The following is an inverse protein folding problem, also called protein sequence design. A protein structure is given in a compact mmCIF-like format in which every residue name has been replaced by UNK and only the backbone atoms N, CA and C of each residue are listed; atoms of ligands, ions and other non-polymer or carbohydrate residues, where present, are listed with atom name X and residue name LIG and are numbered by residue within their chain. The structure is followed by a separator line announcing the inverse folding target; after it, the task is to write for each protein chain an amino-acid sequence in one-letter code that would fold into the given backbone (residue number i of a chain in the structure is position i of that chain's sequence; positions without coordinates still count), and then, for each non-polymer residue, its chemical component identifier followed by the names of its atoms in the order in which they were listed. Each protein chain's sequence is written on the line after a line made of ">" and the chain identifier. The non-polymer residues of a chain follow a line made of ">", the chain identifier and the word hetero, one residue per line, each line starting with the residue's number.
data_IF_131166336921
#
_entry.id   IF_131166336921
#
_cell.length_a   1.000
_cell.length_b   1.000
_cell.length_c   1.000
_cell.angle_alpha   90.00
_cell.angle_beta   90.00
_cell.angle_gamma   90.00
#
_symmetry.space_group_name_H-M   'P 1'
#
loop_
_entity.id
_entity.type
_entity.pdbx_description
1 polymer ?
#
# COMPACT_ATOMS: atom_id res chain seq x y z
N UNK A 1 -40.67 -37.67 52.90
CA UNK A 1 -39.76 -36.45 53.23
C UNK A 1 -38.68 -36.44 52.30
N UNK A 2 -37.83 -37.78 52.44
CA UNK A 2 -36.76 -38.15 51.59
C UNK A 2 -36.83 -37.79 50.12
N UNK A 3 -37.84 -37.87 49.15
CA UNK A 3 -37.88 -37.92 48.01
C UNK A 3 -37.95 -36.15 47.37
N UNK A 4 -38.41 -35.54 48.22
CA UNK A 4 -38.51 -34.17 48.41
C UNK A 4 -37.32 -33.46 48.21
N UNK A 5 -36.46 -33.70 49.21
CA UNK A 5 -34.75 -33.31 49.55
C UNK A 5 -33.92 -33.70 48.08
N UNK A 6 -33.86 -34.94 48.04
CA UNK A 6 -33.46 -35.47 46.20
C UNK A 6 -33.68 -34.96 45.58
N UNK A 7 -35.07 -34.07 45.18
CA UNK A 7 -35.51 -33.27 43.88
C UNK A 7 -34.59 -32.07 44.33
N UNK A 8 -34.68 -31.49 45.23
CA UNK A 8 -34.16 -29.72 45.32
C UNK A 8 -32.74 -29.97 45.25
N UNK A 9 -32.36 -30.85 45.35
CA UNK A 9 -30.28 -31.16 45.47
C UNK A 9 -30.34 -31.14 43.60
N UNK A 10 -30.68 -31.68 43.06
CA UNK A 10 -30.96 -31.90 41.58
C UNK A 10 -31.35 -30.38 40.75
N UNK A 11 -32.09 -29.90 41.42
CA UNK A 11 -32.31 -28.64 40.76
C UNK A 11 -31.23 -27.61 41.18
N UNK A 12 -31.34 -27.68 42.54
CA UNK A 12 -29.59 -26.63 42.45
C UNK A 12 -28.44 -26.73 41.99
N UNK A 13 -28.23 -27.95 41.80
CA UNK A 13 -27.04 -28.80 40.60
C UNK A 13 -27.01 -28.18 39.48
N UNK A 14 -28.46 -28.57 38.96
CA UNK A 14 -28.55 -27.94 38.03
C UNK A 14 -28.53 -26.60 37.42
N UNK A 15 -28.99 -25.90 38.54
CA UNK A 15 -28.89 -24.64 38.23
C UNK A 15 -27.52 -23.34 38.35
N UNK A 16 -26.87 -24.35 38.93
CA UNK A 16 -25.37 -24.34 38.97
C UNK A 16 -24.41 -24.22 37.85
N UNK A 17 -25.23 -25.91 37.46
CA UNK A 17 -24.11 -25.80 36.03
C UNK A 17 -24.80 -25.15 35.02
N UNK A 18 -25.78 -24.37 34.75
CA UNK A 18 -26.41 -23.50 34.01
C UNK A 18 -25.33 -22.15 33.84
N UNK A 19 -25.20 -21.65 35.52
CA UNK A 19 -24.49 -20.51 35.48
C UNK A 19 -23.09 -20.68 35.26
N UNK A 20 -22.67 -21.24 35.78
CA UNK A 20 -20.97 -21.67 35.47
C UNK A 20 -20.77 -21.60 33.46
N UNK A 21 -21.90 -22.58 32.99
CA UNK A 21 -22.41 -22.78 31.26
C UNK A 21 -21.95 -21.08 30.55
N UNK A 22 -22.99 -20.24 31.32
CA UNK A 22 -23.30 -19.08 30.80
C UNK A 22 -22.23 -18.28 31.03
N UNK A 23 -21.33 -18.39 32.30
CA UNK A 23 -20.25 -17.37 32.60
C UNK A 23 -19.63 -17.98 31.72
N UNK A 24 -18.93 -19.22 30.90
CA UNK A 24 -18.35 -19.64 30.69
C UNK A 24 -18.21 -19.19 28.51
N UNK A 25 -19.69 -19.26 28.65
CA UNK A 25 -20.36 -18.40 26.87
C UNK A 25 -19.78 -17.20 27.27
N UNK A 26 -20.29 -16.65 28.48
CA UNK A 26 -19.90 -14.66 28.15
C UNK A 26 -18.55 -14.41 28.22
N UNK A 27 -17.43 -15.24 28.70
CA UNK A 27 -15.79 -15.37 28.90
C UNK A 27 -15.63 -15.50 27.15
N UNK A 28 -16.21 -16.67 26.57
CA UNK A 28 -16.03 -16.95 25.14
C UNK A 28 -16.12 -15.93 24.28
N UNK A 29 -17.34 -15.57 24.53
CA UNK A 29 -17.73 -14.21 23.47
C UNK A 29 -17.37 -12.88 23.55
N UNK A 30 -16.85 -12.34 25.12
CA UNK A 30 -16.01 -11.62 25.34
C UNK A 30 -14.57 -11.17 24.62
N UNK A 31 -13.77 -12.74 24.65
CA UNK A 31 -12.74 -13.20 24.06
C UNK A 31 -12.57 -13.03 22.35
N UNK A 32 -14.09 -13.52 22.04
CA UNK A 32 -14.45 -13.74 20.38
C UNK A 32 -14.45 -12.32 19.98
N UNK A 33 -14.95 -10.92 20.78
CA UNK A 33 -15.03 -9.77 20.45
C UNK A 33 -13.55 -8.67 20.59
N UNK A 34 -12.97 -9.13 21.71
CA UNK A 34 -11.31 -8.96 21.39
C UNK A 34 -10.70 -9.33 20.46
N UNK A 35 -11.19 -10.60 20.28
CA UNK A 35 -10.28 -10.99 19.04
C UNK A 35 -10.61 -10.41 17.59
N UNK A 36 -11.51 -10.41 17.24
CA UNK A 36 -12.37 -9.40 16.04
C UNK A 36 -11.54 -7.80 16.46
N UNK A 37 -11.71 -7.26 17.48
CA UNK A 37 -11.07 -6.08 17.46
C UNK A 37 -10.08 -6.00 16.98
N UNK A 38 -9.06 -7.09 17.70
CA UNK A 38 -7.23 -6.63 17.33
C UNK A 38 -7.40 -7.09 15.82
N UNK A 39 -7.74 -7.80 15.31
CA UNK A 39 -8.23 -8.44 14.10
C UNK A 39 -8.26 -7.09 12.69
N UNK A 40 -9.34 -6.57 12.98
CA UNK A 40 -10.10 -5.01 12.26
C UNK A 40 -8.75 -3.32 12.66
N UNK A 41 -8.18 -3.56 13.57
CA UNK A 41 -7.17 -2.59 13.99
C UNK A 41 -6.13 -3.64 13.33
N UNK A 42 -5.44 -4.76 13.14
CA UNK A 42 -4.57 -5.18 12.19
C UNK A 42 -4.43 -5.12 10.47
N UNK A 43 -6.12 -5.17 10.06
CA UNK A 43 -6.30 -5.07 9.49
C UNK A 43 -6.79 -3.35 8.37
N UNK A 44 -6.75 -2.29 8.97
CA UNK A 44 -6.58 -0.97 8.86
C UNK A 44 -5.47 -0.51 8.61
N UNK A 45 -4.71 -1.09 9.45
CA UNK A 45 -3.08 -0.87 9.78
C UNK A 45 -2.45 -1.37 8.25
N UNK A 46 -2.85 -2.71 7.94
CA UNK A 46 -2.35 -3.94 6.75
C UNK A 46 -2.63 -2.58 5.49
N UNK A 47 -4.07 -2.05 5.35
CA UNK A 47 -4.34 -1.17 4.32
C UNK A 47 -3.92 0.20 4.35
N UNK A 48 -3.60 0.55 5.13
CA UNK A 48 -3.20 2.18 4.97
C UNK A 48 -1.44 1.88 4.80
N UNK A 49 -0.55 1.08 5.22
CA UNK A 49 0.56 0.59 5.00
C UNK A 49 0.45 0.39 3.30
N UNK A 50 -0.58 -0.43 2.74
CA UNK A 50 -0.58 -0.82 0.90
C UNK A 50 -1.04 0.39 0.69
N UNK A 51 -2.01 1.30 0.94
CA UNK A 51 -2.55 2.74 0.30
C UNK A 51 -1.44 3.33 -0.27
N UNK A 52 -0.25 3.12 0.98
CA UNK A 52 0.57 4.22 0.37
C UNK A 52 2.15 3.63 0.34
N UNK A 53 1.91 2.56 -0.15
CA UNK A 53 3.64 2.41 -0.82
C UNK A 53 3.81 2.64 -1.70
N UNK A 54 4.70 3.05 -2.28
CA UNK A 54 5.39 3.13 -3.38
C UNK A 54 4.84 2.04 -4.32
N UNK A 55 4.16 1.55 -5.27
CA UNK A 55 3.94 0.12 -5.95
C UNK A 55 4.49 0.61 -7.99
N UNK A 56 3.90 1.56 -8.37
CA UNK A 56 3.91 2.11 -9.06
C UNK A 56 5.11 2.69 -9.86
N UNK A 57 6.19 2.50 -10.61
CA UNK A 57 7.44 2.45 -10.97
C UNK A 57 7.16 2.35 -12.08
N UNK A 58 8.03 3.79 -13.37
CA UNK A 58 8.85 3.49 -14.27
C UNK A 58 9.80 4.56 -14.58
N UNK A 59 10.59 4.25 -15.21
CA UNK A 59 11.86 5.00 -15.75
C UNK A 59 11.96 4.94 -17.09
N UNK A 60 11.95 6.45 -17.11
CA UNK A 60 12.58 6.52 -18.92
C UNK A 60 13.67 7.81 -18.66
N UNK A 61 14.34 7.00 -19.87
CA UNK A 61 15.70 7.69 -20.25
C UNK A 61 15.75 8.51 -21.73
N UNK A 62 16.68 9.72 -21.64
CA UNK A 62 16.69 10.07 -22.84
C UNK A 62 18.17 10.67 -22.62
N UNK A 63 18.41 11.60 -23.72
CA UNK A 63 19.17 12.28 -24.33
C UNK A 63 18.90 13.92 -23.82
N UNK A 64 18.84 14.62 -22.40
CA UNK A 64 18.81 16.07 -22.24
C UNK A 64 19.47 16.56 -22.93
N UNK A 65 20.60 16.89 -23.62
CA UNK A 65 22.02 18.02 -24.07
C UNK A 65 22.19 17.41 -25.66
N UNK A 66 21.90 16.24 -26.42
CA UNK A 66 22.39 16.08 -27.45
C UNK A 66 23.35 15.73 -28.35
N UNK A 67 24.08 15.68 -27.68
CA UNK A 67 25.66 15.99 -27.42
C UNK A 67 26.56 14.44 -26.81
N UNK A 68 25.95 13.92 -26.04
CA UNK A 68 26.62 12.57 -25.48
C UNK A 68 26.02 11.28 -25.97
N UNK A 69 26.68 10.62 -26.95
CA UNK A 69 26.59 9.44 -27.35
C UNK A 69 26.38 8.07 -26.36
N UNK A 70 25.06 8.49 -25.49
CA UNK A 70 24.51 7.67 -24.71
C UNK A 70 22.92 8.45 -23.92
N UNK A 71 22.44 7.99 -23.99
CA UNK A 71 21.25 8.12 -23.35
C UNK A 71 20.82 8.03 -21.63
N UNK A 72 22.08 9.25 -20.98
CA UNK A 72 22.49 8.64 -20.01
C UNK A 72 21.62 9.84 -19.27
N UNK A 73 20.70 10.47 -19.54
CA UNK A 73 20.23 11.06 -18.35
C UNK A 73 18.56 10.46 -18.46
N UNK A 74 17.88 10.31 -16.95
CA UNK A 74 16.67 9.56 -16.76
C UNK A 74 15.41 10.94 -15.75
N UNK A 75 14.39 9.74 -16.10
CA UNK A 75 13.57 10.27 -15.31
C UNK A 75 12.55 9.07 -14.64
N UNK A 76 12.62 9.06 -13.34
CA UNK A 76 12.16 7.64 -12.89
C UNK A 76 10.79 8.48 -11.59
N UNK A 77 9.18 7.94 -12.05
CA UNK A 77 8.66 7.93 -11.38
C UNK A 77 7.89 6.82 -10.10
N UNK A 78 7.98 7.48 -8.85
CA UNK A 78 7.99 6.69 -7.76
C UNK A 78 6.53 6.86 -7.25
N UNK A 79 5.41 6.34 -7.28
CA UNK A 79 3.78 6.88 -7.46
C UNK A 79 3.41 5.46 -6.23
N UNK A 80 2.71 6.19 -5.59
CA UNK A 80 1.65 4.65 -4.90
C UNK A 80 0.49 4.35 -5.65
N UNK A 81 -0.57 3.70 -5.02
CA UNK A 81 -1.42 3.28 -5.95
C UNK A 81 -2.71 3.79 -6.41
N UNK A 82 -2.66 5.60 -5.78
CA UNK A 82 -3.67 6.69 -6.03
C UNK A 82 -2.79 7.80 -6.93
N UNK A 83 -1.22 7.53 -7.08
CA UNK A 83 -0.69 8.03 -7.83
C UNK A 83 -0.15 9.59 -7.10
N UNK A 84 -0.07 9.55 -5.98
CA UNK A 84 0.72 10.04 -4.68
C UNK A 84 2.06 10.28 -5.11
N UNK A 85 3.37 10.48 -4.85
CA UNK A 85 4.80 10.10 -4.80
C UNK A 85 5.33 11.20 -5.29
N UNK A 86 6.63 10.88 -6.01
CA UNK A 86 7.06 11.43 -6.43
C UNK A 86 8.17 11.12 -7.74
N UNK A 87 8.69 12.29 -8.45
CA UNK A 87 9.59 12.26 -9.75
C UNK A 87 10.92 12.44 -9.28
N UNK A 88 11.89 11.56 -9.87
CA UNK A 88 13.31 12.28 -9.70
C UNK A 88 14.26 12.30 -10.93
N UNK A 89 14.80 13.12 -11.58
CA UNK A 89 15.12 13.43 -12.72
C UNK A 89 16.97 13.43 -12.75
N UNK A 90 17.39 12.80 -13.03
CA UNK A 90 19.17 12.86 -13.11
C UNK A 90 19.15 13.80 -14.40
N UNK A 91 19.56 15.01 -14.60
CA UNK A 91 20.54 15.41 -16.11
C UNK A 91 21.75 15.13 -16.00
N UNK A 92 22.47 14.17 -17.06
CA UNK A 92 23.63 14.03 -17.00
C UNK A 92 24.16 14.42 -18.34
N UNK A 93 25.40 15.86 -17.98
CA UNK A 93 26.32 16.34 -18.95
C UNK A 93 27.62 15.70 -18.97
N UNK A 94 28.18 16.21 -19.84
CA UNK A 94 29.75 16.14 -19.89
C UNK A 94 30.66 16.47 -18.55
N UNK A 95 30.56 17.16 -17.99
CA UNK A 95 31.51 17.77 -16.94
C UNK A 95 30.92 17.97 -15.73
N UNK A 96 29.62 17.57 -15.32
CA UNK A 96 28.20 17.91 -14.69
C UNK A 96 27.45 16.47 -15.29
N UNK A 97 26.55 16.36 -13.39
CA UNK A 97 25.31 16.02 -13.11
C UNK A 97 24.53 16.43 -12.19
N UNK A 98 23.10 16.75 -12.65
CA UNK A 98 22.58 17.23 -11.66
C UNK A 98 21.12 16.36 -11.18
N UNK A 99 20.71 16.29 -10.14
CA UNK A 99 19.81 15.59 -9.67
C UNK A 99 18.97 16.26 -8.93
N UNK A 100 17.07 16.54 -9.54
CA UNK A 100 16.16 17.04 -9.04
C UNK A 100 15.37 16.22 -8.38
N UNK A 101 14.07 16.46 -7.49
CA UNK A 101 12.55 15.96 -7.29
C UNK A 101 11.35 16.79 -7.47
N UNK A 102 10.68 16.09 -8.14
CA UNK A 102 9.24 17.03 -8.09
C UNK A 102 8.38 15.88 -7.31
N UNK A 103 7.41 16.33 -6.47
CA UNK A 103 6.42 15.91 -5.69
C UNK A 103 5.14 15.76 -6.79
N UNK A 104 4.52 14.65 -6.63
CA UNK A 104 3.56 13.89 -7.62
C UNK A 104 2.64 13.96 -6.69
N UNK A 105 0.96 14.76 -7.06
CA UNK A 105 -0.23 14.66 -6.37
C UNK A 105 -1.14 14.00 -7.43
N UNK A 106 -1.94 12.87 -7.57
CA UNK A 106 -2.65 11.92 -8.14
C UNK A 106 -2.30 12.27 -9.90
N UNK A 107 -0.60 11.98 -10.12
CA UNK A 107 -0.30 11.78 -10.93
C UNK A 107 -0.07 13.43 -11.75
N UNK A 108 -0.32 14.30 -10.87
CA UNK A 108 0.04 15.70 -11.55
C UNK A 108 1.23 16.20 -10.64
N UNK A 109 2.51 16.86 -11.25
CA UNK A 109 3.62 17.38 -10.19
C UNK A 109 2.66 18.89 -9.59
N UNK A 110 3.24 18.95 -8.51
CA UNK A 110 3.09 20.21 -7.55
C UNK A 110 3.68 21.13 -8.55
N UNK A 111 4.41 21.17 -9.24
CA UNK A 111 4.83 22.29 -10.34
C UNK A 111 5.28 21.43 -11.77
N UNK A 112 5.14 22.17 -12.79
CA UNK A 112 5.34 22.04 -14.10
C UNK A 112 6.46 20.86 -14.15
N UNK A 113 5.97 19.60 -15.07
CA UNK A 113 6.54 18.36 -14.92
C UNK A 113 7.35 19.11 -16.56
N UNK A 114 8.42 18.39 -16.76
CA UNK A 114 9.22 18.51 -18.21
C UNK A 114 8.15 17.17 -18.89
N UNK A 115 8.37 16.77 -20.07
CA UNK A 115 7.97 15.80 -21.11
C UNK A 115 8.39 14.99 -20.79
N UNK A 116 9.65 14.30 -19.94
CA UNK A 116 10.14 12.79 -19.64
C UNK A 116 9.65 12.42 -18.22
N UNK A 117 9.89 13.46 -17.65
CA UNK A 117 8.70 13.35 -16.20
C UNK A 117 7.17 13.07 -16.31
N UNK A 118 6.21 13.62 -16.66
CA UNK A 118 5.22 13.17 -17.36
C UNK A 118 4.93 12.01 -18.27
N UNK A 119 5.96 11.34 -19.03
CA UNK A 119 6.21 10.43 -19.77
C UNK A 119 6.54 9.00 -18.23
N UNK A 120 7.36 9.39 -17.30
CA UNK A 120 7.33 8.47 -16.52
C UNK A 120 6.51 8.40 -15.54
N UNK A 121 5.78 9.83 -15.33
CA UNK A 121 4.62 9.23 -14.30
C UNK A 121 3.18 8.70 -15.42
N UNK A 122 3.30 9.08 -16.57
CA UNK A 122 2.33 8.10 -17.43
C UNK A 122 2.53 6.92 -17.42
N UNK A 123 3.92 6.40 -17.47
CA UNK A 123 4.15 5.27 -17.55
C UNK A 123 4.22 3.70 -16.23
N UNK A 124 4.26 4.97 -15.27
CA UNK A 124 4.25 4.38 -13.75
C UNK A 124 2.57 3.80 -13.67
N UNK A 125 2.20 4.98 -14.22
CA UNK A 125 0.10 4.78 -13.85
C UNK A 125 0.08 3.95 -14.89
N UNK A 126 0.81 2.71 -16.09
CA UNK A 126 -0.13 2.13 -16.95
C UNK A 126 -0.65 2.95 -18.08
N UNK A 127 -0.33 4.15 -17.86
CA UNK A 127 -1.21 5.01 -19.16
C UNK A 127 -0.29 4.86 -20.45
N UNK A 128 -0.63 4.38 -21.98
CA UNK A 128 0.29 5.17 -22.90
C UNK A 128 0.76 6.10 -23.18
N UNK A 129 2.41 6.88 -22.90
CA UNK A 129 2.28 8.22 -23.52
C UNK A 129 2.51 8.39 -24.82
N UNK A 130 2.12 9.49 -25.33
CA UNK A 130 2.33 10.07 -26.45
C UNK A 130 3.43 10.57 -27.33
N UNK A 131 4.57 10.19 -26.74
CA UNK A 131 5.81 10.48 -27.65
C UNK A 131 6.45 9.06 -27.91
N UNK A 132 7.09 9.02 -28.69
CA UNK A 132 8.19 7.85 -29.61
C UNK A 132 10.08 8.48 -29.10
N UNK A 133 9.97 9.27 -28.92
CA UNK A 133 11.36 9.64 -29.29
C UNK A 133 12.31 9.14 -27.93
N UNK A 134 11.64 8.27 -26.52
CA UNK A 134 12.42 8.20 -25.16
C UNK A 134 11.88 6.78 -25.00
N UNK A 135 13.10 5.98 -24.74
CA UNK A 135 13.02 4.57 -24.31
C UNK A 135 12.63 4.30 -23.06
N UNK A 136 11.00 4.37 -23.02
CA UNK A 136 10.30 3.90 -21.63
C UNK A 136 10.86 2.52 -21.16
N UNK A 137 11.81 2.46 -20.36
CA UNK A 137 11.76 0.87 -19.56
C UNK A 137 10.39 0.81 -19.06
N UNK A 138 9.70 -0.23 -19.37
CA UNK A 138 8.96 -1.40 -19.03
C UNK A 138 8.61 -0.54 -17.18
N UNK A 139 7.06 -0.54 -17.15
CA UNK A 139 6.58 -0.24 -15.68
C UNK A 139 7.12 -1.35 -14.28
N UNK A 140 8.04 -1.21 -13.70
CA UNK A 140 8.78 -2.22 -12.83
C UNK A 140 7.36 -2.73 -11.67
N UNK A 141 6.80 -3.43 -12.54
CA UNK A 141 5.76 -3.63 -11.65
C UNK A 141 6.59 -5.10 -11.05
N UNK A 142 6.70 -4.95 -9.68
CA UNK A 142 7.21 -6.22 -8.44
C UNK A 142 5.96 -7.07 -8.93
N UNK A 143 6.46 -8.34 -9.47
CA UNK A 143 6.21 -9.35 -9.85
C UNK A 143 6.49 -10.39 -8.86
N UNK A 144 5.50 -10.15 -7.55
CA UNK A 144 4.86 -10.84 -6.67
C UNK A 144 4.45 -12.42 -6.72
N UNK A 145 5.39 -13.20 -7.27
CA UNK A 145 5.14 -14.34 -6.76
C UNK A 145 4.38 -14.61 -5.12
#
# INVERSE_FOLDING_TARGET
>A
MEEHGARVERLEGGASQITERTEGLDQALRQLSGNADNLDQRLKRLEHSTTSALTEVALVRYDAFGDMGGRMSFSVALLDGVGDGLVITSLNGRAHSQTYAKSVTEGRGTTALTDEEAQAVAAARGLEAESPATEAVRPLRQARR
#
